data_IF_215901631291
#
_entry.id   IF_215901631291
#
_cell.length_a   1.000
_cell.length_b   1.000
_cell.length_c   1.000
_cell.angle_alpha   90.00
_cell.angle_beta   90.00
_cell.angle_gamma   90.00
#
_symmetry.space_group_name_H-M   'P 1'
#
loop_
_entity.id
_entity.type
_entity.pdbx_description
1 polymer ?
#
# COMPACT_ATOMS: atom_id res chain seq x y z
N UNK A 1 -68.26 37.36 16.00
CA UNK A 1 -67.00 36.87 15.61
C UNK A 1 -66.44 36.32 17.10
N UNK A 2 -66.43 35.57 17.73
CA UNK A 2 -66.15 35.76 18.89
C UNK A 2 -64.22 35.31 19.07
N UNK A 3 -64.09 35.51 20.33
CA UNK A 3 -62.47 35.17 20.22
C UNK A 3 -62.27 33.99 20.12
N UNK A 4 -63.04 33.28 20.39
CA UNK A 4 -62.91 31.20 20.20
C UNK A 4 -62.67 31.25 18.57
N UNK A 5 -63.00 31.81 17.65
CA UNK A 5 -63.57 31.86 15.91
C UNK A 5 -61.77 32.09 15.76
N UNK A 6 -61.31 33.68 16.39
CA UNK A 6 -60.39 34.00 15.79
C UNK A 6 -58.70 33.04 16.16
N UNK A 7 -59.00 32.11 17.63
CA UNK A 7 -57.89 31.27 17.92
C UNK A 7 -57.96 29.92 16.72
N UNK A 8 -59.03 29.47 16.39
CA UNK A 8 -59.23 28.58 15.44
C UNK A 8 -58.28 28.67 14.29
N UNK A 9 -58.77 30.14 13.25
CA UNK A 9 -58.22 30.57 12.17
C UNK A 9 -56.39 30.38 12.59
N UNK A 10 -56.06 31.37 13.45
CA UNK A 10 -54.70 31.25 13.91
C UNK A 10 -53.90 29.74 13.68
N UNK A 11 -54.49 29.32 14.54
CA UNK A 11 -54.17 27.67 14.46
C UNK A 11 -53.92 26.71 12.88
N UNK A 12 -55.34 26.83 12.65
CA UNK A 12 -54.95 26.61 11.17
C UNK A 12 -54.29 26.92 9.95
N UNK A 13 -53.62 28.30 10.14
CA UNK A 13 -53.09 28.97 9.27
C UNK A 13 -51.54 28.60 10.28
N UNK A 14 -51.11 28.65 10.85
CA UNK A 14 -49.87 27.86 11.81
C UNK A 14 -50.08 26.25 11.42
N UNK A 15 -50.96 25.46 11.44
CA UNK A 15 -50.95 23.96 11.11
C UNK A 15 -50.30 23.96 9.18
N UNK A 16 -50.88 24.98 8.45
CA UNK A 16 -50.40 24.91 7.03
C UNK A 16 -49.16 25.01 6.68
N UNK A 17 -48.81 26.34 7.36
CA UNK A 17 -47.30 26.76 7.44
C UNK A 17 -46.06 25.23 7.66
N UNK A 18 -46.89 25.26 9.37
CA UNK A 18 -45.91 24.09 9.81
C UNK A 18 -45.71 22.73 8.96
N UNK A 19 -46.66 22.53 8.11
CA UNK A 19 -46.88 21.64 7.04
C UNK A 19 -45.81 21.51 5.77
N UNK A 20 -46.35 22.94 5.39
CA UNK A 20 -45.78 23.36 4.43
C UNK A 20 -43.92 23.27 4.57
N UNK A 21 -43.44 23.75 5.97
CA UNK A 21 -42.24 23.76 6.38
C UNK A 21 -41.28 22.64 6.45
N UNK A 22 -42.61 21.33 7.01
CA UNK A 22 -42.11 19.98 6.76
C UNK A 22 -42.24 19.41 5.58
N UNK A 23 -42.75 19.57 4.48
CA UNK A 23 -42.97 19.04 3.20
C UNK A 23 -41.10 19.62 2.75
N UNK A 24 -40.96 20.84 2.86
CA UNK A 24 -39.86 21.48 2.39
C UNK A 24 -38.50 21.16 2.74
N UNK A 25 -38.46 21.15 4.33
CA UNK A 25 -37.08 19.99 4.59
C UNK A 25 -37.19 19.27 4.57
N UNK A 26 -38.00 18.26 4.37
CA UNK A 26 -38.46 16.63 3.72
C UNK A 26 -37.30 16.62 2.44
N UNK A 27 -37.97 17.26 1.61
CA UNK A 27 -37.33 17.44 0.33
C UNK A 27 -36.10 17.85 0.74
N UNK A 28 -35.10 19.03 0.89
CA UNK A 28 -33.72 19.12 0.97
C UNK A 28 -33.31 18.31 2.06
N UNK A 29 -33.53 18.00 3.12
CA UNK A 29 -32.83 16.67 3.32
C UNK A 29 -32.41 15.36 2.66
N UNK A 30 -33.48 14.46 2.30
CA UNK A 30 -33.70 13.92 1.38
C UNK A 30 -33.05 13.83 -0.06
N UNK A 31 -32.92 14.86 -0.34
CA UNK A 31 -31.44 15.28 -1.64
C UNK A 31 -30.06 14.87 -0.77
N UNK A 32 -30.09 16.07 0.12
CA UNK A 32 -28.87 15.87 0.96
C UNK A 32 -28.40 14.34 1.58
N UNK A 33 -29.29 13.40 2.12
CA UNK A 33 -29.13 12.43 2.22
C UNK A 33 -28.46 11.60 1.05
N UNK A 34 -29.17 11.48 -0.01
CA UNK A 34 -28.92 10.98 -1.32
C UNK A 34 -27.53 11.29 -1.94
N UNK A 35 -27.24 12.51 -1.44
CA UNK A 35 -26.02 12.72 -2.16
C UNK A 35 -24.45 12.61 -1.37
N UNK A 36 -25.14 12.66 -0.31
CA UNK A 36 -24.07 12.06 0.73
C UNK A 36 -23.94 10.14 0.74
N UNK A 37 -25.05 9.71 0.63
CA UNK A 37 -25.08 8.03 0.11
C UNK A 37 -23.86 7.92 -0.80
N UNK A 38 -24.45 8.65 -2.05
CA UNK A 38 -23.70 8.27 -3.35
C UNK A 38 -22.09 8.41 -2.93
N UNK A 39 -21.97 9.27 -2.03
CA UNK A 39 -20.46 9.61 -1.91
C UNK A 39 -19.91 9.22 -1.26
N UNK A 40 -20.59 8.21 -0.41
CA UNK A 40 -20.12 7.09 0.64
C UNK A 40 -20.12 6.04 -0.11
N UNK A 41 -20.89 5.87 -0.90
CA UNK A 41 -21.03 4.60 -1.89
C UNK A 41 -19.86 4.52 -2.82
N UNK A 42 -19.17 5.23 -3.48
CA UNK A 42 -18.15 6.12 -4.36
C UNK A 42 -16.84 5.20 -3.51
N UNK A 43 -16.94 5.97 -1.93
CA UNK A 43 -16.07 5.95 -1.54
C UNK A 43 -15.25 4.38 -1.63
N UNK A 44 -16.42 3.82 -0.83
CA UNK A 44 -16.34 2.60 -0.18
C UNK A 44 -15.90 1.65 -0.95
N UNK A 45 -16.95 1.76 -2.32
CA UNK A 45 -15.99 0.92 -3.70
C UNK A 45 -14.78 1.08 -3.74
N UNK A 46 -14.50 2.22 -4.09
CA UNK A 46 -13.06 2.55 -4.59
C UNK A 46 -12.07 1.87 -3.55
N UNK A 47 -12.16 1.96 -2.24
CA UNK A 47 -11.61 1.50 -1.38
C UNK A 47 -11.70 0.13 -0.86
N UNK A 48 -12.62 -0.68 -1.56
CA UNK A 48 -12.38 -1.80 -1.64
C UNK A 48 -11.82 -2.62 -3.18
N UNK A 49 -12.12 -1.67 -3.99
CA UNK A 49 -11.02 -2.02 -5.28
C UNK A 49 -9.41 -2.19 -4.69
N UNK A 50 -9.37 -0.37 -4.49
CA UNK A 50 -7.75 -0.47 -3.80
C UNK A 50 -7.61 -1.99 -2.76
N UNK A 51 -7.94 -2.08 -1.54
CA UNK A 51 -8.01 -3.53 -1.25
C UNK A 51 -7.59 -4.77 -1.72
N UNK A 52 -8.65 -5.01 -2.65
CA UNK A 52 -8.66 -5.90 -3.11
C UNK A 52 -7.59 -5.85 -4.50
N UNK A 53 -6.53 -4.94 -4.83
CA UNK A 53 -5.30 -4.76 -5.60
C UNK A 53 -4.64 -4.85 -5.04
N UNK A 54 -4.18 -4.37 -3.76
CA UNK A 54 -3.31 -4.97 -2.96
C UNK A 54 -3.27 -5.83 -2.46
N UNK A 55 -3.92 -6.69 -2.27
CA UNK A 55 -3.99 -8.36 -1.66
C UNK A 55 -3.32 -8.89 -2.73
N UNK A 56 -3.37 -8.92 -4.05
CA UNK A 56 -2.57 -9.56 -5.09
C UNK A 56 -0.86 -8.67 -5.36
N UNK A 57 -0.82 -7.67 -4.74
CA UNK A 57 0.60 -7.43 -4.44
C UNK A 57 1.43 -8.05 -3.32
N UNK A 58 2.67 -8.04 -4.42
CA UNK A 58 3.86 -8.72 -3.24
C UNK A 58 4.68 -7.17 -3.10
N UNK A 59 5.53 -7.22 -2.13
CA UNK A 59 6.08 -6.27 -2.12
C UNK A 59 7.64 -6.53 -1.92
N UNK A 60 8.39 -7.36 -2.38
CA UNK A 60 10.22 -6.96 -1.82
C UNK A 60 10.89 -5.72 -1.67
N UNK A 61 11.56 -6.11 -0.32
CA UNK A 61 12.37 -5.35 0.32
C UNK A 61 13.49 -6.34 0.61
N UNK A 62 14.62 -5.08 0.63
CA UNK A 62 16.26 -6.04 1.20
C UNK A 62 16.55 -5.12 2.58
N UNK A 63 17.28 -5.63 3.24
CA UNK A 63 18.31 -5.09 4.31
C UNK A 63 19.49 -6.03 4.43
N UNK A 64 20.28 -4.99 5.03
CA UNK A 64 21.60 -5.73 5.51
C UNK A 64 21.80 -6.27 7.16
N UNK A 65 22.10 -7.70 7.11
CA UNK A 65 22.20 -7.81 8.68
C UNK A 65 23.93 -8.32 9.14
N UNK A 66 23.99 -8.37 10.11
CA UNK A 66 25.53 -8.54 10.58
C UNK A 66 25.17 -10.04 10.90
N UNK A 67 25.71 -11.41 10.00
CA UNK A 67 26.01 -12.92 10.88
C UNK A 67 26.62 -13.13 12.31
N UNK A 68 28.09 -12.62 11.81
CA UNK A 68 29.18 -12.67 12.04
C UNK A 68 30.03 -11.78 11.99
N UNK A 69 31.57 -11.92 12.52
CA UNK A 69 32.81 -10.60 12.26
C UNK A 69 33.47 -10.98 11.39
N UNK A 70 33.07 -10.12 9.76
CA UNK A 70 33.22 -9.59 8.87
C UNK A 70 32.31 -10.68 7.74
N UNK A 71 31.40 -11.11 8.34
CA UNK A 71 30.18 -12.15 7.59
C UNK A 71 28.82 -11.01 7.51
N UNK A 72 28.12 -11.08 6.39
CA UNK A 72 27.09 -10.33 6.62
C UNK A 72 26.48 -10.94 5.52
N UNK A 73 24.94 -10.72 5.38
CA UNK A 73 23.56 -10.91 4.61
C UNK A 73 23.07 -9.97 4.00
N UNK A 74 22.51 -10.11 3.19
CA UNK A 74 21.62 -9.27 2.26
C UNK A 74 20.34 -10.03 2.23
N UNK A 75 19.26 -9.89 3.34
CA UNK A 75 18.21 -10.33 3.52
C UNK A 75 17.22 -9.82 2.51
N UNK A 76 16.45 -10.48 1.66
CA UNK A 76 15.81 -10.22 0.73
C UNK A 76 14.06 -10.55 1.39
N UNK A 77 13.25 -9.80 1.92
CA UNK A 77 11.82 -10.09 1.72
C UNK A 77 10.85 -10.01 1.47
N UNK A 78 9.84 -10.45 1.65
CA UNK A 78 8.23 -9.89 1.04
C UNK A 78 7.33 -9.53 2.29
N UNK A 79 7.45 -8.00 1.87
CA UNK A 79 6.75 -7.20 3.01
C UNK A 79 5.20 -6.75 2.47
N UNK A 80 4.63 -7.33 1.29
CA UNK A 80 3.44 -7.06 0.68
C UNK A 80 2.51 -8.39 0.88
N UNK A 81 1.25 -8.28 0.05
CA UNK A 81 -0.09 -8.83 0.84
C UNK A 81 0.32 -10.46 -0.30
N UNK A 82 0.62 -10.45 -1.18
CA UNK A 82 0.16 -11.50 -2.16
C UNK A 82 1.81 -12.19 -2.56
N UNK A 83 1.98 -13.83 -2.53
CA UNK A 83 3.39 -14.12 -2.90
C UNK A 83 3.77 -14.00 -4.16
N UNK A 84 5.07 -13.63 -3.90
CA UNK A 84 6.06 -13.20 -4.69
C UNK A 84 6.78 -14.54 -5.49
N UNK A 85 6.67 -14.78 -7.03
CA UNK A 85 7.58 -15.53 -7.68
C UNK A 85 8.41 -14.47 -8.36
N UNK A 86 9.73 -15.98 -9.00
CA UNK A 86 10.75 -15.73 -9.99
C UNK A 86 11.19 -14.51 -9.29
N UNK A 87 12.06 -14.66 -7.99
CA UNK A 87 12.64 -13.23 -7.73
C UNK A 87 13.37 -13.38 -7.92
N UNK A 88 14.33 -11.97 -8.06
CA UNK A 88 15.87 -12.38 -9.09
C UNK A 88 16.63 -10.95 -8.34
N UNK A 89 17.77 -11.05 -8.39
CA UNK A 89 18.30 -9.78 -7.07
C UNK A 89 19.66 -9.55 -8.31
N UNK A 90 19.65 -8.39 -8.33
CA UNK A 90 20.99 -7.65 -8.86
C UNK A 90 21.59 -6.25 -8.01
N UNK A 91 23.25 -6.31 -7.77
CA UNK A 91 23.71 -5.81 -6.60
C UNK A 91 24.70 -4.47 -7.67
N UNK A 92 24.97 -3.53 -7.48
CA UNK A 92 25.35 -2.31 -7.98
C UNK A 92 26.42 -1.30 -7.20
N UNK A 93 27.22 -0.56 -7.22
CA UNK A 93 27.78 0.21 -6.73
C UNK A 93 27.29 2.22 -7.00
N UNK A 94 26.93 1.97 -8.12
CA UNK A 94 26.15 3.33 -8.55
C UNK A 94 24.75 3.00 -9.42
N UNK A 95 24.01 4.21 -9.32
CA UNK A 95 22.82 3.76 -9.94
C UNK A 95 22.82 3.65 -11.11
N UNK A 96 23.64 3.61 -12.40
CA UNK A 96 24.21 2.70 -13.40
C UNK A 96 24.29 1.34 -13.18
N UNK A 97 23.00 0.85 -13.41
CA UNK A 97 22.98 -0.87 -13.66
C UNK A 97 23.61 -1.32 -14.30
N UNK A 98 24.73 -0.69 -15.03
CA UNK A 98 25.44 -1.34 -16.17
C UNK A 98 27.41 -1.72 -15.34
N UNK A 99 27.23 -2.03 -14.22
CA UNK A 99 28.66 -2.25 -13.13
C UNK A 99 28.04 -3.35 -13.22
N UNK A 100 28.27 -4.92 -13.40
CA UNK A 100 28.32 -5.70 -13.44
C UNK A 100 29.75 -6.38 -12.63
N UNK A 101 30.40 -5.42 -11.57
CA UNK A 101 31.62 -5.94 -10.72
C UNK A 101 31.31 -6.84 -9.73
N UNK A 102 32.28 -7.59 -9.45
CA UNK A 102 31.93 -8.72 -7.84
C UNK A 102 32.71 -7.64 -6.88
N UNK A 103 31.33 -7.11 -6.58
CA UNK A 103 31.22 -5.66 -5.69
C UNK A 103 31.22 -5.85 -4.13
N UNK A 104 30.87 -7.31 -4.18
CA UNK A 104 30.90 -8.06 -2.55
C UNK A 104 31.07 -9.65 -3.06
N UNK A 105 32.48 -10.27 -1.70
CA UNK A 105 32.35 -11.23 -1.67
C UNK A 105 31.68 -12.30 -1.82
N UNK A 106 30.15 -12.51 -2.59
CA UNK A 106 29.50 -13.71 -1.89
C UNK A 106 29.79 -14.84 -1.95
N UNK A 107 29.03 -15.38 -0.60
CA UNK A 107 29.62 -16.72 -0.20
C UNK A 107 28.36 -17.70 -0.37
N UNK A 108 27.00 -17.35 -0.76
CA UNK A 108 25.84 -18.05 -0.66
C UNK A 108 24.79 -16.88 -1.71
N UNK A 109 24.69 -17.48 -2.77
CA UNK A 109 23.16 -17.02 -3.34
C UNK A 109 22.42 -18.04 -3.68
N UNK A 110 21.05 -17.73 -2.82
CA UNK A 110 19.87 -18.99 -3.43
C UNK A 110 19.39 -18.12 -4.63
N UNK A 111 19.91 -16.81 -5.43
CA UNK A 111 18.91 -16.46 -5.98
C UNK A 111 19.13 -16.80 -7.37
N UNK A 112 18.75 -16.66 -8.37
CA UNK A 112 17.27 -16.51 -8.38
C UNK A 112 16.04 -17.48 -7.59
N UNK A 113 15.18 -17.04 -6.64
CA UNK A 113 14.33 -17.62 -5.89
C UNK A 113 13.19 -17.67 -6.28
N UNK A 114 12.70 -18.98 -6.18
CA UNK A 114 11.56 -19.78 -6.81
C UNK A 114 10.00 -18.69 -6.79
N UNK A 115 9.71 -18.82 -4.81
CA UNK A 115 8.88 -18.38 -4.07
C UNK A 115 9.05 -17.59 -3.11
N UNK A 116 8.53 -16.33 -2.56
CA UNK A 116 8.30 -16.07 -1.46
C UNK A 116 7.20 -15.32 -1.22
N UNK A 117 6.65 -16.15 -0.02
CA UNK A 117 5.26 -15.86 0.78
C UNK A 117 5.66 -14.84 1.82
N UNK A 118 4.20 -14.32 2.15
CA UNK A 118 4.10 -13.07 2.86
C UNK A 118 4.92 -13.32 4.03
N UNK A 119 5.89 -12.22 4.62
CA UNK A 119 6.91 -12.31 5.75
C UNK A 119 7.61 -13.38 5.15
N UNK A 120 7.95 -14.19 4.36
CA UNK A 120 9.28 -15.04 3.88
C UNK A 120 9.97 -14.23 3.53
N UNK A 121 11.51 -14.70 3.65
CA UNK A 121 12.37 -14.33 3.16
C UNK A 121 13.76 -15.14 2.83
N UNK A 122 14.78 -14.65 1.97
CA UNK A 122 15.63 -15.75 1.36
C UNK A 122 17.08 -14.55 1.78
N UNK A 123 18.50 -15.04 1.77
CA UNK A 123 19.59 -14.30 2.51
C UNK A 123 20.49 -14.55 1.19
N UNK A 124 21.22 -13.56 0.94
CA UNK A 124 22.55 -13.55 0.23
C UNK A 124 23.88 -13.15 1.17
N UNK A 125 24.17 -14.15 1.46
CA UNK A 125 25.57 -14.23 2.55
C UNK A 125 27.03 -13.85 1.49
N UNK A 126 27.87 -12.66 2.56
CA UNK A 126 28.59 -12.06 1.75
C UNK A 126 29.81 -11.94 2.95
N UNK A 127 31.47 -11.64 2.56
CA UNK A 127 31.86 -11.73 3.11
C UNK A 127 32.67 -10.17 2.88
N UNK A 128 32.60 -9.04 4.54
CA UNK A 128 33.38 -7.82 4.02
C UNK A 128 34.44 -7.81 4.53
N UNK A 129 35.80 -7.30 3.85
CA UNK A 129 36.86 -7.08 3.98
C UNK A 129 37.37 -5.85 3.92
N UNK A 130 38.65 -5.28 3.93
CA UNK A 130 39.22 -3.70 4.16
C UNK A 130 38.94 -3.64 1.89
N UNK A 131 38.27 -2.48 1.76
CA UNK A 131 38.03 -1.99 0.63
C UNK A 131 36.36 -2.79 0.38
N UNK A 132 36.06 -3.08 0.71
CA UNK A 132 34.58 -3.81 0.49
C UNK A 132 33.47 -1.77 1.17
N UNK A 133 32.82 -2.02 -0.03
CA UNK A 133 31.89 -1.05 -0.02
C UNK A 133 30.80 -1.12 1.41
N UNK A 134 30.89 0.03 2.06
CA UNK A 134 29.85 0.50 3.24
C UNK A 134 28.42 0.17 2.30
N UNK A 135 28.08 0.75 1.22
CA UNK A 135 27.23 0.81 0.73
C UNK A 135 26.71 0.39 -0.95
N UNK A 136 25.60 0.05 -0.94
CA UNK A 136 25.65 -0.30 -2.80
C UNK A 136 23.99 -0.73 -2.64
N UNK A 137 23.69 -0.72 -4.08
CA UNK A 137 22.14 -0.52 -4.87
C UNK A 137 21.91 -2.05 -4.83
N UNK A 138 20.81 -2.71 -4.46
CA UNK A 138 20.03 -3.91 -4.78
C UNK A 138 18.38 -3.64 -5.14
N UNK A 139 18.99 -4.09 -6.54
CA UNK A 139 17.38 -4.33 -7.37
C UNK A 139 16.83 -5.65 -7.27
N UNK A 140 15.97 -5.27 -6.96
CA UNK A 140 15.00 -7.00 -6.77
C UNK A 140 14.02 -6.90 -8.14
N UNK A 141 13.84 -8.30 -8.82
CA UNK A 141 12.33 -8.01 -9.68
C UNK A 141 11.64 -9.61 -9.63
N UNK A 142 10.79 -9.23 -9.72
CA UNK A 142 9.82 -10.73 -9.55
C UNK A 142 7.94 -10.32 -10.02
N UNK A 143 7.61 -11.53 -10.18
CA UNK A 143 6.55 -11.77 -10.74
C UNK A 143 5.32 -11.78 -9.54
N UNK A 144 4.53 -11.17 -9.51
CA UNK A 144 3.18 -11.44 -8.56
C UNK A 144 1.49 -11.75 -8.91
N UNK A 145 0.39 -11.81 -8.60
CA UNK A 145 -0.69 -11.37 -8.89
C UNK A 145 -1.12 -10.55 -9.96
N UNK A 146 -0.57 -9.28 -9.70
CA UNK A 146 -0.57 -7.93 -10.04
C UNK A 146 -0.06 -7.84 -11.41
N UNK A 147 1.15 -8.23 -11.01
CA UNK A 147 1.61 -7.51 -12.75
C UNK A 147 3.59 -8.70 -12.66
N UNK A 148 3.93 -9.22 -13.79
CA UNK A 148 5.45 -9.88 -14.11
C UNK A 148 6.51 -8.93 -13.95
N UNK A 149 7.24 -9.14 -13.71
CA UNK A 149 8.93 -8.18 -13.72
C UNK A 149 8.73 -6.80 -13.17
N UNK A 150 8.03 -6.77 -12.12
CA UNK A 150 7.81 -5.32 -10.78
C UNK A 150 9.55 -5.59 -10.50
N UNK A 151 9.60 -4.36 -10.06
CA UNK A 151 11.01 -3.87 -9.81
C UNK A 151 11.05 -3.05 -8.24
N UNK A 152 11.84 -3.22 -7.30
CA UNK A 152 12.41 -2.58 -6.88
C UNK A 152 14.18 -2.11 -6.49
N UNK A 153 14.64 -1.06 -6.17
CA UNK A 153 15.64 -0.90 -6.27
C UNK A 153 15.88 -0.33 -4.93
N UNK A 154 16.89 -0.48 -3.62
CA UNK A 154 16.87 0.06 -2.83
C UNK A 154 18.40 0.47 -2.52
N UNK A 155 18.74 1.57 -2.04
CA UNK A 155 20.29 1.57 -1.41
C UNK A 155 20.34 1.46 0.06
N UNK A 156 21.02 -0.07 -0.18
CA UNK A 156 21.74 -0.26 1.53
C UNK A 156 23.38 -0.09 2.01
N UNK A 157 23.01 0.20 3.23
CA UNK A 157 23.87 0.75 4.26
C UNK A 157 24.56 -0.45 5.02
N UNK A 158 25.81 -1.28 5.16
CA UNK A 158 25.81 -1.98 5.86
C UNK A 158 26.55 -1.46 7.51
N UNK A 159 25.88 -2.16 8.87
CA UNK A 159 26.43 -1.49 9.62
C UNK A 159 27.64 -1.87 10.41
#
# INVERSE_FOLDING_TARGET
MDSVDYLGIIGFIISIISLGFAIFIYFNHDKKIKSQEVLINEYQLKTHQEAETEKKKALIKANIIKKNKGSYAIKVFNSGNSIAKNIRVKIYLDDKEDTEEDILSITENPFPFAMLSPHDNAEISFMAFYGTPSTFYVKTMWDDLFDTDRENIQLLHRP
#
